data_IF_795570493830
#
_entry.id   IF_795570493830
#
_cell.length_a   1.000
_cell.length_b   1.000
_cell.length_c   1.000
_cell.angle_alpha   90.00
_cell.angle_beta   90.00
_cell.angle_gamma   90.00
#
_symmetry.space_group_name_H-M   'P 1'
#
loop_
_entity.id
_entity.type
_entity.pdbx_description
1 polymer ?
#
# COMPACT_ATOMS: atom_id res chain seq x y z
N UNK A 1 -18.44 -17.79 -5.80
CA UNK A 1 -19.84 -17.40 -5.49
C UNK A 1 -20.08 -18.58 -4.48
N UNK A 2 -21.40 -18.94 -3.39
CA UNK A 2 -21.93 -19.47 -2.97
C UNK A 2 -23.02 -20.34 -3.87
N UNK A 3 -22.90 -21.56 -3.60
CA UNK A 3 -23.77 -22.62 -4.91
C UNK A 3 -23.86 -23.80 -3.83
N UNK A 4 -25.46 -24.34 -4.46
CA UNK A 4 -25.78 -25.34 -4.03
C UNK A 4 -25.41 -26.46 -5.14
N UNK A 5 -24.58 -28.11 -5.08
CA UNK A 5 -24.43 -28.96 -5.87
C UNK A 5 -25.80 -29.32 -6.37
N UNK A 6 -25.75 -30.27 -7.70
CA UNK A 6 -26.86 -31.15 -7.46
C UNK A 6 -27.46 -32.06 -6.43
N UNK A 7 -26.20 -32.75 -5.44
CA UNK A 7 -26.30 -33.43 -4.66
C UNK A 7 -26.88 -32.36 -3.11
N UNK A 8 -27.41 -31.21 -3.20
CA UNK A 8 -27.55 -30.62 -2.32
C UNK A 8 -26.91 -30.01 -1.33
N UNK A 9 -25.58 -29.84 -1.70
CA UNK A 9 -24.35 -29.76 -0.36
C UNK A 9 -24.06 -28.30 -1.12
N UNK A 10 -23.96 -27.36 -0.22
CA UNK A 10 -24.16 -25.75 -0.28
C UNK A 10 -22.14 -25.90 -0.56
N UNK A 11 -21.56 -25.32 -1.46
CA UNK A 11 -20.26 -24.68 -1.42
C UNK A 11 -19.83 -23.95 -1.80
N UNK A 12 -18.82 -23.15 -0.89
CA UNK A 12 -18.02 -21.57 -2.19
C UNK A 12 -17.36 -22.37 -2.70
N UNK A 13 -17.81 -21.53 -3.62
CA UNK A 13 -17.04 -22.03 -5.03
C UNK A 13 -16.01 -20.98 -5.58
N UNK A 14 -16.29 -19.74 -5.08
CA UNK A 14 -15.25 -18.73 -4.68
C UNK A 14 -15.25 -18.06 -3.47
N UNK A 15 -14.03 -17.06 -2.90
CA UNK A 15 -14.09 -16.55 -2.11
C UNK A 15 -12.92 -15.54 -1.72
N UNK A 16 -12.88 -14.26 -1.10
CA UNK A 16 -11.81 -13.49 -1.37
C UNK A 16 -11.83 -12.84 0.66
N UNK A 17 -10.79 -13.42 0.90
CA UNK A 17 -10.71 -12.99 1.89
C UNK A 17 -9.58 -11.67 2.24
N UNK A 18 -9.80 -11.12 3.39
CA UNK A 18 -9.12 -9.82 3.27
C UNK A 18 -8.51 -10.16 4.71
N UNK A 19 -6.95 -10.07 5.13
CA UNK A 19 -6.53 -9.89 6.68
C UNK A 19 -7.11 -8.51 7.42
N UNK A 20 -6.79 -8.97 8.99
CA UNK A 20 -6.16 -7.66 9.22
C UNK A 20 -4.39 -7.32 9.47
N UNK A 21 -4.06 -6.44 9.14
CA UNK A 21 -2.61 -6.21 9.10
C UNK A 21 -1.80 -6.39 10.57
N UNK A 22 -3.04 -5.29 11.63
CA UNK A 22 -2.38 -5.42 13.05
C UNK A 22 -2.48 -6.61 13.22
N UNK A 23 -3.43 -8.50 13.00
CA UNK A 23 -3.11 -9.33 13.36
C UNK A 23 -2.22 -10.21 13.13
N UNK A 24 -0.75 -9.71 12.56
CA UNK A 24 0.41 -10.28 11.93
C UNK A 24 0.98 -11.06 12.92
N UNK A 25 1.24 -10.50 14.13
CA UNK A 25 1.67 -11.04 15.24
C UNK A 25 1.08 -12.59 16.12
N UNK A 26 -0.08 -12.18 15.89
CA UNK A 26 -0.37 -14.02 16.59
C UNK A 26 -1.42 -14.20 15.37
N UNK A 27 -1.28 -14.07 13.86
CA UNK A 27 -1.88 -14.77 12.99
C UNK A 27 -0.42 -15.33 11.90
N UNK A 28 0.41 -15.53 12.22
CA UNK A 28 1.99 -16.05 11.68
C UNK A 28 2.01 -16.80 10.51
N UNK A 29 0.92 -18.06 10.75
CA UNK A 29 1.06 -19.18 9.38
C UNK A 29 0.27 -18.54 8.41
N UNK A 30 -0.49 -17.80 8.48
CA UNK A 30 -1.56 -16.73 7.35
C UNK A 30 -0.70 -16.14 6.82
N UNK A 31 0.10 -15.10 7.57
CA UNK A 31 0.97 -14.09 7.03
C UNK A 31 1.86 -14.46 5.97
N UNK A 32 2.56 -15.76 6.67
CA UNK A 32 3.46 -16.70 5.64
C UNK A 32 3.31 -17.10 4.21
N UNK A 33 1.95 -16.84 4.47
CA UNK A 33 1.52 -17.55 2.96
C UNK A 33 1.56 -16.15 2.15
N UNK A 34 1.58 -14.75 2.49
CA UNK A 34 1.54 -13.74 1.88
C UNK A 34 2.76 -13.93 0.28
N UNK A 35 1.64 -13.83 -0.90
CA UNK A 35 2.78 -13.67 -2.07
C UNK A 35 2.71 -11.98 -2.12
N UNK A 36 4.26 -11.73 -2.53
CA UNK A 36 4.19 -10.52 -2.43
C UNK A 36 4.70 -10.48 -4.17
N UNK A 37 4.45 -11.07 -5.14
CA UNK A 37 4.79 -11.37 -6.47
C UNK A 37 3.70 -10.64 -6.90
N UNK A 38 2.06 -10.57 -6.21
CA UNK A 38 0.76 -9.99 -6.72
C UNK A 38 0.48 -8.59 -6.31
N UNK A 39 1.55 -7.79 -5.82
CA UNK A 39 1.39 -6.61 -5.26
C UNK A 39 2.63 -5.41 -5.93
N UNK A 40 2.45 -4.75 -5.51
CA UNK A 40 3.29 -3.37 -6.48
C UNK A 40 4.30 -3.76 -5.60
N UNK A 41 5.37 -3.80 -6.43
CA UNK A 41 6.96 -3.77 -6.06
C UNK A 41 7.23 -2.81 -4.63
N UNK A 42 6.96 -1.28 -5.18
CA UNK A 42 7.48 -0.27 -4.51
C UNK A 42 6.63 -0.25 -3.44
N UNK A 43 5.15 -0.83 -3.21
CA UNK A 43 4.67 -0.94 -2.06
C UNK A 43 5.68 -2.02 -0.80
N UNK A 44 5.52 -3.44 -1.93
CA UNK A 44 6.69 -3.85 -1.04
C UNK A 44 7.98 -3.74 -0.36
N UNK A 45 8.05 -2.24 -1.56
CA UNK A 45 9.81 -2.66 -0.55
C UNK A 45 9.61 -1.21 0.46
N UNK A 46 8.66 -0.72 0.40
CA UNK A 46 8.11 0.60 1.74
C UNK A 46 7.94 -0.15 2.43
N UNK A 47 6.92 -1.12 2.77
CA UNK A 47 6.66 -2.29 3.72
C UNK A 47 8.14 -2.71 4.44
N UNK A 48 8.75 -2.80 4.25
CA UNK A 48 10.17 -3.76 4.21
C UNK A 48 10.92 -2.43 4.55
N UNK A 49 11.00 -1.21 4.79
CA UNK A 49 11.16 0.31 5.23
C UNK A 49 10.63 0.61 6.96
N UNK A 50 9.44 0.00 6.99
CA UNK A 50 7.86 0.41 7.14
C UNK A 50 7.66 1.89 7.11
N UNK A 51 7.24 1.74 6.00
CA UNK A 51 6.44 2.69 5.04
C UNK A 51 5.38 2.61 4.61
N UNK A 52 4.37 3.70 4.68
CA UNK A 52 2.81 3.20 3.78
C UNK A 52 3.53 3.80 2.72
N UNK A 53 3.35 2.94 1.27
CA UNK A 53 3.26 3.79 0.32
C UNK A 53 1.56 3.24 -0.93
N UNK A 54 1.31 3.80 -1.10
CA UNK A 54 0.19 3.56 -2.67
C UNK A 54 0.99 4.25 -3.53
N UNK A 55 0.82 3.50 -4.46
CA UNK A 55 1.07 4.10 -6.39
C UNK A 55 -0.44 4.85 -6.55
N UNK A 56 -0.13 5.65 -7.14
CA UNK A 56 -1.09 6.24 -8.36
C UNK A 56 -0.67 7.31 -9.32
N UNK A 57 -1.49 7.62 -10.22
CA UNK A 57 -1.41 7.67 -11.73
C UNK A 57 -0.30 9.03 -12.08
N UNK A 58 -0.77 9.88 -10.99
CA UNK A 58 0.04 10.85 -11.02
C UNK A 58 1.52 11.23 -11.37
N UNK A 59 1.97 12.35 -11.54
CA UNK A 59 3.16 12.96 -11.89
C UNK A 59 3.93 13.67 -10.77
N UNK A 60 3.49 13.91 -9.20
CA UNK A 60 3.59 14.68 -8.46
C UNK A 60 3.92 13.96 -7.29
N UNK A 61 5.49 13.69 -7.19
CA UNK A 61 5.70 12.78 -6.04
C UNK A 61 5.57 13.25 -4.30
N UNK A 62 5.06 12.72 -3.42
CA UNK A 62 4.60 13.13 -2.49
C UNK A 62 5.38 12.33 -1.19
N UNK A 63 6.33 13.11 -0.29
CA UNK A 63 6.52 12.11 0.82
C UNK A 63 5.72 13.57 2.28
N UNK A 64 5.57 12.68 3.32
CA UNK A 64 4.97 13.30 3.77
C UNK A 64 4.66 12.76 5.59
N UNK A 65 5.08 12.90 7.37
CA UNK A 65 4.64 12.58 7.86
C UNK A 65 3.25 12.65 8.79
N UNK A 66 2.61 11.60 8.32
CA UNK A 66 1.50 11.28 9.18
C UNK A 66 0.33 10.97 7.81
N UNK A 67 -0.41 10.33 7.97
CA UNK A 67 -1.06 9.76 6.72
C UNK A 67 -2.39 10.51 6.83
N UNK A 68 -2.89 11.44 8.07
CA UNK A 68 -3.72 12.50 7.58
C UNK A 68 -3.59 13.90 6.95
N UNK A 69 -2.10 14.08 7.30
CA UNK A 69 -1.39 14.95 6.10
C UNK A 69 -0.89 14.75 4.89
N UNK A 70 -0.28 13.17 4.90
CA UNK A 70 -0.42 12.87 3.45
C UNK A 70 -1.70 13.14 2.22
N UNK A 71 -2.62 12.86 2.90
CA UNK A 71 -3.84 13.03 2.29
C UNK A 71 -4.08 14.57 2.15
N UNK A 72 -4.08 15.06 3.26
CA UNK A 72 -4.21 16.84 2.63
C UNK A 72 -3.36 17.23 1.86
N UNK A 73 -2.36 16.66 1.36
CA UNK A 73 -1.29 17.21 0.66
C UNK A 73 -2.00 16.52 -0.72
N UNK A 74 -2.08 15.51 -1.10
CA UNK A 74 -2.64 15.28 -2.47
C UNK A 74 -4.18 15.49 -2.71
N UNK A 75 -4.79 16.10 -2.02
CA UNK A 75 -6.10 16.92 -2.01
C UNK A 75 -5.66 18.47 -2.34
N UNK A 76 -4.36 19.09 -1.55
CA UNK A 76 -4.30 20.19 -2.58
C UNK A 76 -3.65 20.25 -3.53
N UNK A 77 -2.61 19.21 -3.92
CA UNK A 77 -2.10 19.06 -5.41
C UNK A 77 -3.33 19.06 -6.23
N UNK A 78 -4.08 18.17 -5.89
CA UNK A 78 -5.32 17.91 -6.71
C UNK A 78 -6.16 19.21 -7.02
N UNK A 79 -6.03 20.45 -5.54
CA UNK A 79 -7.15 21.13 -6.01
C UNK A 79 -6.59 22.25 -6.77
N UNK A 80 -5.10 22.53 -6.90
CA UNK A 80 -4.14 23.50 -7.46
C UNK A 80 -3.77 22.47 -9.17
N UNK A 81 -4.74 21.74 -9.72
CA UNK A 81 -4.47 21.24 -10.83
C UNK A 81 -3.50 20.14 -11.16
N UNK A 82 -2.86 20.17 -10.01
CA UNK A 82 -1.64 18.74 -10.27
C UNK A 82 -2.12 17.21 -10.08
N UNK A 83 -1.08 16.53 -10.20
CA UNK A 83 -1.42 15.08 -10.13
C UNK A 83 -0.50 14.13 -9.16
N UNK A 84 -1.19 13.70 -8.24
CA UNK A 84 0.18 13.02 -7.05
C UNK A 84 0.32 11.86 -8.02
N UNK A 85 1.31 11.67 -7.87
CA UNK A 85 1.78 10.32 -8.16
C UNK A 85 1.58 8.90 -7.02
N UNK A 86 1.58 9.40 -5.68
CA UNK A 86 2.12 8.32 -4.87
C UNK A 86 1.13 8.84 -3.62
N UNK A 87 1.26 7.99 -2.39
CA UNK A 87 0.63 8.21 -1.76
C UNK A 87 2.23 8.03 -0.31
N UNK A 88 2.42 8.66 0.07
CA UNK A 88 4.01 8.06 0.98
C UNK A 88 3.66 8.48 2.55
N UNK A 89 3.31 7.91 3.62
CA UNK A 89 3.27 8.30 4.75
C UNK A 89 4.80 7.38 5.64
N UNK A 90 5.78 8.12 5.78
CA UNK A 90 7.17 8.10 6.81
C UNK A 90 6.94 8.15 8.22
N UNK A 91 5.81 7.91 8.54
CA UNK A 91 5.25 8.07 10.10
C UNK A 91 5.75 9.05 11.02
N UNK A 92 5.16 9.48 12.05
CA UNK A 92 5.61 10.53 12.90
C UNK A 92 6.89 11.10 13.41
N UNK A 93 7.76 10.34 13.42
CA UNK A 93 9.32 10.08 13.51
C UNK A 93 9.99 9.71 12.98
N UNK A 94 10.24 9.93 11.71
CA UNK A 94 11.17 9.63 10.57
C UNK A 94 12.16 9.89 10.56
N UNK A 95 13.05 8.46 10.64
CA UNK A 95 14.59 8.03 10.77
C UNK A 95 14.94 8.98 9.46
N UNK A 96 16.25 8.73 9.37
CA UNK A 96 17.44 9.86 8.20
C UNK A 96 16.98 8.12 7.47
N UNK A 97 17.38 6.74 7.83
CA UNK A 97 17.20 6.04 6.81
C UNK A 97 15.94 5.53 6.06
N UNK A 98 15.00 5.89 7.26
CA UNK A 98 13.28 6.30 6.21
C UNK A 98 12.84 6.94 5.27
N UNK A 99 13.70 8.17 5.60
CA UNK A 99 13.84 9.11 4.23
C UNK A 99 14.65 8.66 3.01
N UNK A 100 16.10 8.06 3.44
CA UNK A 100 16.64 7.71 2.68
C UNK A 100 15.95 6.78 1.00
N UNK A 101 15.16 5.88 2.30
CA UNK A 101 14.48 4.95 1.22
C UNK A 101 13.12 5.11 0.67
N UNK A 102 12.56 5.98 1.21
CA UNK A 102 11.20 6.53 0.33
C UNK A 102 11.79 7.24 -0.42
N UNK A 103 12.78 8.49 -0.59
CA UNK A 103 13.51 8.88 -1.90
C UNK A 103 14.12 7.41 -2.95
N UNK A 104 14.76 6.63 -2.93
CA UNK A 104 15.10 5.30 -3.58
C UNK A 104 13.88 4.99 -3.90
N UNK A 105 12.64 4.92 -3.48
CA UNK A 105 11.39 4.41 -3.99
C UNK A 105 10.65 5.64 -4.70
N UNK A 106 10.56 6.84 -4.72
CA UNK A 106 10.32 7.85 -5.10
C UNK A 106 10.86 8.24 -6.88
N UNK A 107 12.65 8.01 -6.78
CA UNK A 107 13.08 8.14 -7.58
C UNK A 107 12.80 6.70 -8.40
N UNK A 108 12.41 5.96 -7.97
CA UNK A 108 12.61 4.90 -9.21
C UNK A 108 11.46 5.07 -10.03
N UNK A 109 10.44 5.53 -9.55
CA UNK A 109 9.18 5.75 -10.41
C UNK A 109 9.01 6.97 -11.77
N UNK A 110 9.40 6.11 -12.56
CA UNK A 110 9.61 7.09 -13.79
C UNK A 110 8.80 8.37 -14.29
N UNK A 111 7.25 7.76 -13.54
CA UNK A 111 6.06 9.04 -13.92
C UNK A 111 6.33 10.58 -12.61
N UNK A 112 7.15 9.80 -11.37
CA UNK A 112 7.49 11.30 -11.10
C UNK A 112 8.96 12.14 -11.98
N UNK A 113 8.05 13.38 -11.67
CA UNK A 113 8.63 14.73 -12.40
C UNK A 113 9.48 15.63 -11.19
#
# INVERSE_FOLDING_TARGET
PLAETSDNQLVAADAKLNFDDNAAFRQKEIFALRDTSQEDPREVTAAKADLNYIGLDGEIGCMVNGAGLAMATMDIIKLHGGTPANFLDVGGSASENQVVEAFKILTSDERVK
#
